data_IF_699587686154
#
_entry.id   IF_699587686154
#
_cell.length_a   1.000
_cell.length_b   1.000
_cell.length_c   1.000
_cell.angle_alpha   90.00
_cell.angle_beta   90.00
_cell.angle_gamma   90.00
#
_symmetry.space_group_name_H-M   'P 1'
#
loop_
_entity.id
_entity.type
_entity.pdbx_description
1 polymer ?
#
# COMPACT_ATOMS: atom_id res chain seq x y z
N UNK A 1 23.48 0.05 -30.26
CA UNK A 1 22.18 0.21 -30.23
C UNK A 1 21.53 -0.52 -29.44
N UNK A 2 21.58 -1.04 -28.11
CA UNK A 2 20.69 -1.25 -27.17
C UNK A 2 19.85 -0.66 -26.39
N UNK A 3 18.76 -1.20 -27.07
CA UNK A 3 17.39 -0.67 -26.62
C UNK A 3 16.99 -0.02 -24.69
N UNK A 4 17.21 0.76 -24.56
CA UNK A 4 16.70 1.26 -23.01
C UNK A 4 15.64 0.65 -23.07
N UNK A 5 15.47 0.34 -21.61
CA UNK A 5 14.72 0.25 -20.44
C UNK A 5 12.84 0.12 -21.13
N UNK A 6 12.69 -1.69 -20.73
CA UNK A 6 11.20 -1.97 -20.40
C UNK A 6 11.05 -1.53 -19.30
N UNK A 7 10.03 -0.54 -19.30
CA UNK A 7 9.19 0.32 -17.86
C UNK A 7 8.77 -0.72 -17.45
N UNK A 8 9.45 -1.39 -16.25
CA UNK A 8 8.55 -2.56 -15.00
C UNK A 8 7.28 -2.09 -15.38
N UNK A 9 6.03 -2.26 -15.43
CA UNK A 9 4.82 -2.01 -15.05
C UNK A 9 4.87 -1.73 -13.95
N UNK A 10 4.26 -0.54 -12.77
CA UNK A 10 3.48 -0.29 -11.47
C UNK A 10 2.31 0.01 -11.51
N UNK A 11 1.66 -1.06 -10.87
CA UNK A 11 0.05 -0.56 -10.71
C UNK A 11 -0.28 -0.43 -9.26
N UNK A 12 -1.47 0.07 -8.94
CA UNK A 12 -1.93 0.32 -7.16
C UNK A 12 -2.71 -1.11 -6.99
N UNK A 13 -2.65 -1.97 -6.31
CA UNK A 13 -2.42 -3.65 -5.52
C UNK A 13 -3.31 -3.49 -4.16
N UNK A 14 -4.02 -3.42 -3.61
CA UNK A 14 -4.90 -3.71 -2.56
C UNK A 14 -4.58 -4.72 -1.57
N UNK A 15 -4.04 -4.52 -0.48
CA UNK A 15 -3.41 -5.51 0.23
C UNK A 15 -3.73 -5.67 1.50
N UNK A 16 -4.16 -6.92 2.26
CA UNK A 16 -4.20 -6.68 3.52
C UNK A 16 -3.12 -6.22 4.72
N UNK A 17 -3.62 -5.73 5.69
CA UNK A 17 -2.19 -5.17 6.71
C UNK A 17 -2.99 -5.73 8.22
N UNK A 18 -1.51 -6.35 8.91
CA UNK A 18 -1.82 -6.68 10.32
C UNK A 18 -1.46 -5.06 10.81
N UNK A 19 -2.75 -4.47 11.86
CA UNK A 19 -1.75 -3.41 12.35
C UNK A 19 -1.75 -3.84 13.74
N UNK A 20 -1.06 -2.72 14.61
CA UNK A 20 -1.03 -2.28 15.74
C UNK A 20 -1.70 -0.95 15.68
N UNK A 21 -2.77 -0.72 16.94
CA UNK A 21 -3.55 0.75 17.35
C UNK A 21 -3.56 0.54 18.93
N UNK A 22 -2.41 1.79 18.94
CA UNK A 22 -2.50 1.93 20.32
C UNK A 22 -3.21 2.37 21.25
N UNK A 23 -3.45 2.91 22.54
CA UNK A 23 -4.54 3.62 23.15
C UNK A 23 -4.56 5.31 22.82
N UNK A 24 -3.29 5.63 22.08
CA UNK A 24 -3.74 7.28 21.44
C UNK A 24 -4.54 7.23 20.19
N UNK A 25 -4.80 5.91 19.73
CA UNK A 25 -5.24 5.82 18.28
C UNK A 25 -4.21 5.40 17.11
N UNK A 26 -2.60 5.78 17.70
CA UNK A 26 -1.60 6.29 16.78
C UNK A 26 -1.81 4.25 15.84
N UNK A 27 -1.77 4.38 14.12
CA UNK A 27 -1.66 3.34 13.57
C UNK A 27 -0.28 2.71 13.46
N UNK A 28 0.08 1.20 13.69
CA UNK A 28 1.63 1.01 13.25
C UNK A 28 1.27 -0.39 12.41
N UNK A 29 1.55 -0.06 10.86
CA UNK A 29 1.42 -1.35 10.38
C UNK A 29 2.42 -2.32 10.47
N UNK A 30 2.27 -3.76 11.15
CA UNK A 30 3.29 -4.82 11.37
C UNK A 30 3.21 -5.75 10.32
N UNK A 31 2.35 -6.04 9.22
CA UNK A 31 2.70 -6.61 8.14
C UNK A 31 1.77 -6.51 7.39
N UNK A 32 2.01 -6.81 5.57
CA UNK A 32 1.24 -7.05 4.47
C UNK A 32 1.57 -8.16 4.38
N UNK A 33 0.04 -8.56 3.72
CA UNK A 33 -0.41 -9.61 3.70
C UNK A 33 -1.24 -9.56 1.81
N UNK A 34 -0.38 -10.20 1.01
CA UNK A 34 -1.15 -9.92 -0.31
C UNK A 34 -1.87 -11.07 -0.49
N UNK A 35 -2.81 -10.40 -1.99
CA UNK A 35 -3.89 -11.08 -2.07
C UNK A 35 -3.59 -12.76 -2.52
N UNK A 36 -2.40 -13.25 -2.54
CA UNK A 36 -2.54 -14.81 -3.44
C UNK A 36 -1.77 -15.12 -1.60
N UNK A 37 -1.97 -14.50 -0.86
CA UNK A 37 -1.22 -15.32 0.54
C UNK A 37 -0.41 -15.01 1.25
N UNK A 38 0.80 -14.20 0.63
CA UNK A 38 1.86 -14.30 1.16
C UNK A 38 2.22 -13.32 2.33
N UNK A 39 2.92 -13.65 2.81
CA UNK A 39 3.30 -12.48 4.43
C UNK A 39 4.59 -11.95 3.93
N UNK A 40 4.83 -10.50 4.83
CA UNK A 40 5.56 -9.95 4.33
C UNK A 40 5.83 -9.13 5.71
N UNK A 41 6.43 -9.36 6.85
CA UNK A 41 6.49 -8.75 8.44
C UNK A 41 7.27 -7.35 7.95
N UNK A 42 7.13 -6.20 8.33
CA UNK A 42 7.69 -4.71 8.15
C UNK A 42 8.24 -5.05 9.82
N UNK A 43 9.39 -4.86 9.37
CA UNK A 43 10.61 -4.31 10.21
C UNK A 43 10.91 -3.21 11.52
N UNK A 44 10.48 -2.64 9.80
CA UNK A 44 9.99 -0.34 10.47
C UNK A 44 9.36 0.08 9.56
N UNK A 45 8.50 1.24 10.56
CA UNK A 45 7.76 2.17 9.68
C UNK A 45 8.57 3.33 9.88
N UNK A 46 9.45 3.69 8.61
CA UNK A 46 10.54 4.95 9.20
C UNK A 46 10.03 6.23 8.55
N UNK A 47 8.73 6.38 7.77
CA UNK A 47 7.86 7.63 7.76
C UNK A 47 6.40 7.71 8.10
N UNK A 48 5.75 8.23 8.60
CA UNK A 48 3.80 8.47 8.83
C UNK A 48 3.77 9.74 8.11
N UNK A 49 3.17 9.40 7.12
CA UNK A 49 2.29 10.74 6.78
C UNK A 49 0.95 11.03 7.55
N UNK A 50 0.79 12.38 7.26
CA UNK A 50 -0.18 13.56 7.57
C UNK A 50 -1.37 12.67 6.39
N UNK A 51 -3.04 12.94 6.61
CA UNK A 51 -3.60 12.48 5.76
C UNK A 51 -3.54 13.47 4.92
N UNK A 52 -3.25 13.25 3.12
CA UNK A 52 -3.30 14.29 2.35
C UNK A 52 -5.06 15.03 1.95
N UNK A 53 -4.72 15.72 1.17
CA UNK A 53 -6.14 16.21 0.47
C UNK A 53 -7.41 15.11 0.38
N UNK A 54 -8.67 15.52 0.66
CA UNK A 54 -9.41 14.40 -0.36
C UNK A 54 -9.70 14.53 -2.04
N UNK A 55 -9.15 13.59 -2.06
CA UNK A 55 -9.29 13.37 -3.94
C UNK A 55 -9.77 11.57 -4.39
N UNK A 56 -10.87 12.26 -5.20
CA UNK A 56 -11.84 11.46 -5.53
C UNK A 56 -12.69 10.66 -4.42
N UNK A 57 -13.07 11.37 -3.48
CA UNK A 57 -14.02 11.26 -1.99
C UNK A 57 -12.68 10.53 -1.15
N UNK A 58 -11.44 10.39 -1.43
CA UNK A 58 -10.78 9.60 0.36
C UNK A 58 -9.85 10.56 -0.02
N UNK A 59 -8.93 10.32 1.51
CA UNK A 59 -7.75 11.10 1.98
C UNK A 59 -6.75 9.65 2.41
N UNK A 60 -5.35 10.08 1.61
CA UNK A 60 -4.61 9.40 1.78
C UNK A 60 -3.35 9.47 2.43
N UNK A 61 -2.96 8.97 3.40
CA UNK A 61 -2.23 9.01 3.92
C UNK A 61 -0.74 7.84 3.38
N UNK A 62 0.41 8.16 3.77
CA UNK A 62 1.91 7.68 3.59
C UNK A 62 2.43 6.75 4.33
N UNK A 63 2.66 5.66 4.50
CA UNK A 63 3.72 4.81 5.20
C UNK A 63 5.03 4.25 3.95
N UNK A 64 6.23 4.84 5.04
CA UNK A 64 7.28 4.45 4.76
C UNK A 64 7.79 3.15 5.21
N UNK A 65 7.65 2.08 4.75
CA UNK A 65 8.17 0.73 5.63
C UNK A 65 9.34 0.50 4.94
N UNK A 66 9.87 -0.31 5.84
CA UNK A 66 11.27 -1.17 5.83
C UNK A 66 11.27 -3.00 6.02
N UNK A 67 11.38 -4.21 4.82
CA UNK A 67 11.05 -5.30 5.02
C UNK A 67 12.67 -5.87 4.75
N UNK A 68 12.96 -6.47 5.54
CA UNK A 68 14.86 -6.38 5.16
C UNK A 68 15.39 -5.43 4.93
N UNK A 69 16.58 -5.46 3.84
CA UNK A 69 17.03 -4.52 2.92
C UNK A 69 16.02 -3.54 2.28
N UNK A 70 14.63 -3.56 2.15
CA UNK A 70 13.92 -3.21 1.24
C UNK A 70 12.88 -2.25 1.64
N UNK A 71 12.92 -0.80 1.47
CA UNK A 71 12.24 0.06 1.36
C UNK A 71 11.16 0.49 0.62
N UNK A 72 9.95 0.67 0.60
CA UNK A 72 8.25 0.96 0.39
C UNK A 72 7.61 2.01 0.92
N UNK A 73 6.83 2.23 0.09
CA UNK A 73 5.56 3.04 0.46
C UNK A 73 4.63 1.93 0.22
N UNK A 74 3.91 1.99 1.84
CA UNK A 74 2.43 1.85 2.05
C UNK A 74 1.06 3.36 2.15
N UNK A 75 0.16 2.62 1.82
CA UNK A 75 -0.68 3.79 1.19
C UNK A 75 -2.11 3.45 2.17
N UNK A 76 -2.54 4.11 2.73
CA UNK A 76 -3.93 4.10 3.63
C UNK A 76 -5.01 4.79 3.15
N UNK A 77 -5.56 4.78 2.18
CA UNK A 77 -6.81 5.01 1.68
C UNK A 77 -7.92 4.95 2.64
N UNK A 78 -8.87 5.96 3.47
CA UNK A 78 -9.88 6.69 4.11
C UNK A 78 -10.81 7.36 3.16
N UNK A 79 -11.81 6.10 2.82
CA UNK A 79 -13.20 7.26 2.65
C UNK A 79 -14.09 7.51 3.47
N UNK A 80 -15.08 8.21 3.81
CA UNK A 80 -16.01 8.13 4.66
C UNK A 80 -16.78 7.96 4.05
N UNK A 81 -17.80 7.20 4.70
CA UNK A 81 -19.43 6.87 4.21
C UNK A 81 -20.29 8.08 4.17
N UNK A 82 -21.45 7.57 3.87
CA UNK A 82 -22.44 8.43 3.91
C UNK A 82 -23.67 7.89 4.99
N UNK A 83 -23.80 8.55 5.87
CA UNK A 83 -25.02 7.77 6.55
C UNK A 83 -26.77 8.23 5.48
N UNK A 84 -26.35 8.79 5.11
CA UNK A 84 -27.55 9.45 4.14
C UNK A 84 -27.99 8.01 3.28
N UNK A 85 -27.06 7.17 2.78
CA UNK A 85 -27.22 6.66 2.03
C UNK A 85 -26.85 4.91 2.59
N UNK A 86 -26.71 5.05 3.68
CA UNK A 86 -26.22 3.69 4.68
C UNK A 86 -25.13 3.26 4.35
N UNK A 87 -24.15 3.64 3.54
CA UNK A 87 -22.78 3.64 3.08
C UNK A 87 -21.39 3.44 4.67
N UNK A 88 -21.07 2.41 4.75
CA UNK A 88 -20.11 3.30 6.54
C UNK A 88 -18.29 3.50 5.52
N UNK A 89 -18.16 3.88 6.61
CA UNK A 89 -16.18 4.34 6.37
C UNK A 89 -15.76 3.03 5.95
N UNK A 90 -14.92 3.25 4.93
CA UNK A 90 -13.52 2.02 4.56
C UNK A 90 -12.35 2.86 4.53
N UNK A 91 -11.46 2.15 4.80
CA UNK A 91 -10.36 2.00 5.26
C UNK A 91 -9.74 1.17 3.96
N UNK A 92 -8.84 1.41 3.11
CA UNK A 92 -7.89 0.04 2.34
C UNK A 92 -6.90 0.48 1.84
N UNK A 93 -5.78 -0.54 2.52
CA UNK A 93 -4.19 -0.26 2.31
C UNK A 93 -4.26 -0.72 1.12
N UNK A 94 -3.07 -0.55 0.48
CA UNK A 94 -2.49 -0.48 -1.36
C UNK A 94 -0.82 0.08 -1.00
N UNK A 95 -0.29 -0.69 -1.94
CA UNK A 95 0.77 -0.25 -2.63
C UNK A 95 1.14 -0.41 -3.84
N UNK A 96 2.37 0.41 -4.47
CA UNK A 96 2.52 0.32 -5.93
C UNK A 96 3.46 -1.24 -5.77
N UNK A 97 2.63 -2.26 -6.78
CA UNK A 97 3.35 -3.20 -7.33
C UNK A 97 4.11 -3.56 -8.28
N UNK A 98 4.92 -4.01 -8.37
CA UNK A 98 5.93 -4.15 -9.98
C UNK A 98 5.71 -5.15 -10.38
N UNK A 99 5.26 -5.37 -11.88
CA UNK A 99 4.85 -7.02 -12.56
C UNK A 99 6.71 -7.20 -12.76
N UNK A 100 6.50 -8.04 -12.34
CA UNK A 100 8.18 -9.20 -12.34
C UNK A 100 7.60 -10.24 -13.52
N UNK A 101 6.99 -10.30 -14.44
CA UNK A 101 6.64 -11.22 -15.16
C UNK A 101 7.95 -11.27 -15.99
N UNK A 102 8.32 -12.49 -16.48
CA UNK A 102 9.58 -12.67 -17.07
C UNK A 102 9.47 -12.54 -18.90
N UNK A 103 9.80 -11.45 -19.43
CA UNK A 103 9.83 -11.31 -20.51
C UNK A 103 10.04 -12.56 -20.94
N UNK A 104 9.11 -13.59 -22.00
CA UNK A 104 9.76 -14.57 -22.50
C UNK A 104 10.59 -14.25 -23.17
N UNK A 105 11.89 -15.24 -23.51
CA UNK A 105 13.10 -15.18 -24.32
C UNK A 105 12.12 -15.22 -25.27
N UNK A 106 12.51 -14.45 -26.73
CA UNK A 106 12.15 -14.26 -28.06
C UNK A 106 12.88 -15.41 -28.54
N UNK A 107 12.40 -17.04 -29.01
CA UNK A 107 12.64 -17.67 -30.24
C UNK A 107 12.89 -17.11 -30.99
#
# INVERSE_FOLDING_TARGET
MTKDGERRGVHKMYVNVVLHVNDEGRIDPLAVIWPDGRTFRIDEVLYRGEPGQLQKGAKTSRFRIRFGRKETNLYLERRQGSPALGTPDVDRWWVNAIDNTPTKPSC
#
